data_IF_001362804700
#
_entry.id   IF_001362804700
#
_cell.length_a   1.000
_cell.length_b   1.000
_cell.length_c   1.000
_cell.angle_alpha   90.00
_cell.angle_beta   90.00
_cell.angle_gamma   90.00
#
_symmetry.space_group_name_H-M   'P 1'
#
loop_
_entity.id
_entity.type
_entity.pdbx_description
1 polymer ?
#
# COMPACT_ATOMS: atom_id res chain seq x y z
N UNK A 1 5.94 -13.47 -9.54
CA UNK A 1 5.65 -13.05 -8.03
C UNK A 1 4.82 -11.72 -7.82
N UNK A 2 3.99 -11.80 -6.86
CA UNK A 2 2.42 -10.75 -6.50
C UNK A 2 3.09 -9.54 -6.22
N UNK A 3 3.02 -8.29 -7.29
CA UNK A 3 3.22 -7.17 -7.41
C UNK A 3 2.19 -6.52 -6.27
N UNK A 4 3.52 -5.63 -5.39
CA UNK A 4 2.61 -4.86 -4.35
C UNK A 4 2.99 -3.42 -4.70
N UNK A 5 2.49 -2.23 -4.99
CA UNK A 5 2.52 -0.82 -5.22
C UNK A 5 2.54 -0.18 -3.55
N UNK A 6 3.62 0.33 -3.01
CA UNK A 6 3.89 1.24 -2.21
C UNK A 6 3.40 2.66 -2.47
N UNK A 7 3.00 3.36 -1.72
CA UNK A 7 3.01 4.43 -2.40
C UNK A 7 2.61 4.70 -1.13
N UNK A 8 3.86 5.88 -0.43
CA UNK A 8 4.72 6.10 1.09
C UNK A 8 5.51 7.46 0.76
N UNK A 9 5.58 8.30 1.35
CA UNK A 9 6.46 9.84 0.90
C UNK A 9 6.99 10.08 2.36
N UNK A 10 7.35 8.98 3.10
CA UNK A 10 8.59 9.15 3.91
C UNK A 10 9.52 7.81 3.86
N UNK A 11 10.40 8.65 3.55
CA UNK A 11 11.47 7.52 3.04
C UNK A 11 11.97 6.51 3.75
N UNK A 12 11.95 6.58 4.97
CA UNK A 12 12.33 5.41 6.11
C UNK A 12 11.31 4.55 6.20
N UNK A 13 10.19 5.11 6.35
CA UNK A 13 9.16 4.17 6.31
C UNK A 13 9.03 3.17 5.08
N UNK A 14 9.15 4.21 3.90
CA UNK A 14 8.73 3.28 2.62
C UNK A 14 9.98 2.04 2.75
N UNK A 15 11.39 2.63 3.25
CA UNK A 15 12.53 1.31 3.07
C UNK A 15 12.19 0.23 4.00
N UNK A 16 11.60 0.37 5.19
CA UNK A 16 11.13 -0.67 6.00
C UNK A 16 10.53 -1.54 5.47
N UNK A 17 9.45 -0.74 4.91
CA UNK A 17 8.11 -1.78 4.83
C UNK A 17 8.24 -1.96 3.59
N UNK A 18 9.03 -1.86 2.68
CA UNK A 18 10.07 -2.49 1.19
C UNK A 18 10.49 -4.04 1.36
N UNK A 19 11.30 -3.62 2.35
CA UNK A 19 12.50 -4.37 2.98
C UNK A 19 11.57 -5.48 3.50
N UNK A 20 11.10 -5.23 4.55
CA UNK A 20 9.83 -6.43 5.02
C UNK A 20 9.08 -7.22 3.85
N UNK A 21 8.65 -6.38 2.94
CA UNK A 21 8.21 -6.74 2.05
C UNK A 21 8.28 -7.93 0.66
N UNK A 22 9.20 -7.37 0.83
CA UNK A 22 10.74 -8.29 -0.08
C UNK A 22 11.29 -9.65 0.42
N UNK A 23 11.38 -9.31 1.91
CA UNK A 23 11.57 -10.64 2.44
C UNK A 23 10.94 -11.93 2.34
N UNK A 24 9.36 -10.87 2.39
CA UNK A 24 8.67 -11.99 2.52
C UNK A 24 8.32 -12.53 1.30
N UNK A 25 8.71 -11.88 0.25
CA UNK A 25 8.71 -12.51 -0.89
C UNK A 25 7.91 -11.88 -2.25
N UNK A 26 7.51 -10.87 -1.79
CA UNK A 26 6.58 -10.03 -2.66
C UNK A 26 8.16 -9.08 -3.47
N UNK A 27 7.40 -8.75 -4.49
CA UNK A 27 7.67 -7.74 -5.73
C UNK A 27 7.47 -6.54 -4.72
N UNK A 28 7.99 -5.59 -4.98
CA UNK A 28 7.65 -4.10 -4.51
C UNK A 28 8.21 -2.94 -5.26
N UNK A 29 6.82 -2.04 -5.76
CA UNK A 29 7.32 -0.98 -6.33
C UNK A 29 7.34 0.15 -5.39
N UNK A 30 7.85 1.19 -5.01
CA UNK A 30 7.69 2.15 -3.76
C UNK A 30 8.05 3.48 -4.66
N UNK A 31 7.12 4.35 -4.23
CA UNK A 31 6.40 5.78 -4.91
C UNK A 31 6.10 6.29 -3.71
N UNK A 32 6.47 7.92 -4.30
CA UNK A 32 6.34 8.89 -3.18
C UNK A 32 5.54 10.18 -3.52
N UNK A 33 4.79 9.71 -4.43
CA UNK A 33 3.67 10.85 -5.20
C UNK A 33 2.47 9.64 -5.79
N UNK A 34 1.31 10.64 -5.54
CA UNK A 34 0.40 9.86 -6.19
C UNK A 34 0.10 9.43 -7.77
N UNK A 35 0.79 11.03 -8.36
CA UNK A 35 0.95 11.30 -10.07
C UNK A 35 1.65 9.73 -10.29
N UNK A 36 2.98 9.15 -9.83
CA UNK A 36 3.60 8.04 -9.93
C UNK A 36 2.77 6.96 -9.73
N UNK A 37 2.16 7.01 -8.34
CA UNK A 37 1.46 5.63 -8.56
C UNK A 37 0.36 5.12 -9.42
N UNK A 38 -0.30 6.31 -9.68
CA UNK A 38 -1.26 6.03 -11.08
C UNK A 38 -0.95 5.89 -11.73
N UNK A 39 0.08 6.16 -12.43
CA UNK A 39 1.40 6.05 -13.75
C UNK A 39 1.54 4.33 -13.77
N UNK A 40 2.29 4.00 -12.49
CA UNK A 40 2.64 2.60 -12.22
C UNK A 40 1.48 1.38 -12.94
N UNK A 41 -0.20 2.02 -11.97
CA UNK A 41 -0.91 1.11 -12.06
C UNK A 41 -1.97 1.03 -13.79
N UNK A 42 -1.31 2.18 -14.34
CA UNK A 42 -1.52 2.15 -15.78
C UNK A 42 -1.16 0.92 -16.24
N UNK A 43 -0.07 1.17 -16.02
CA UNK A 43 1.64 0.67 -17.23
C UNK A 43 1.65 -0.92 -16.51
N UNK A 44 1.82 -1.01 -15.24
CA UNK A 44 2.05 -2.62 -15.03
C UNK A 44 0.91 -3.04 -14.42
N UNK A 45 1.28 -4.62 -14.01
CA UNK A 45 0.25 -5.03 -13.31
C UNK A 45 0.70 -5.45 -11.85
N UNK A 46 -0.29 -5.12 -10.96
CA UNK A 46 -0.11 -4.80 -9.46
C UNK A 46 -1.39 -5.47 -9.27
N UNK A 47 -1.24 -6.32 -7.62
CA UNK A 47 -1.70 -6.90 -7.03
C UNK A 47 -2.33 -6.26 -6.05
N UNK A 48 -1.73 -5.70 -5.49
CA UNK A 48 -2.20 -4.93 -3.84
C UNK A 48 -1.91 -3.67 -4.27
N UNK A 49 -2.18 -2.28 -4.20
CA UNK A 49 -1.84 -1.12 -3.40
C UNK A 49 -1.89 -0.90 -1.58
N UNK A 50 -0.82 -0.22 -1.31
CA UNK A 50 -0.87 0.26 0.06
C UNK A 50 -0.21 0.80 -0.19
N UNK A 51 -1.34 2.87 0.14
CA UNK A 51 -1.14 3.71 0.41
C UNK A 51 -1.05 5.03 1.63
N UNK A 52 -0.15 5.50 2.21
CA UNK A 52 -0.39 6.25 2.67
C UNK A 52 -1.97 7.38 2.54
N UNK A 53 -2.81 8.05 3.23
CA UNK A 53 -3.61 8.89 2.59
C UNK A 53 -3.23 10.27 2.45
N UNK A 54 -2.03 10.72 3.11
CA UNK A 54 -1.62 12.11 2.60
C UNK A 54 -0.36 12.32 2.53
N UNK A 55 -0.22 12.83 1.73
CA UNK A 55 1.05 12.58 0.79
C UNK A 55 1.38 14.25 0.53
N UNK A 56 2.89 14.50 0.22
CA UNK A 56 2.84 15.51 -0.61
C UNK A 56 2.09 16.33 -1.87
N UNK A 57 1.85 15.35 -3.09
CA UNK A 57 1.31 16.08 -4.14
C UNK A 57 -0.35 15.71 -3.33
N UNK A 58 -0.79 15.42 -2.43
CA UNK A 58 -2.85 15.42 -2.27
C UNK A 58 -2.77 14.26 -1.37
N UNK A 59 -3.92 13.46 -1.88
CA UNK A 59 -4.21 12.44 -1.12
C UNK A 59 -4.19 11.23 -1.66
N UNK A 60 -4.30 10.26 -1.41
CA UNK A 60 -4.06 9.07 -2.13
C UNK A 60 -5.14 8.38 -2.96
N UNK A 61 -6.31 9.32 -2.93
CA UNK A 61 -7.93 8.90 -3.43
C UNK A 61 -7.85 8.87 -4.61
N UNK A 62 -6.76 9.52 -5.36
CA UNK A 62 -6.43 9.61 -7.13
C UNK A 62 -5.97 7.46 -7.28
N UNK A 63 -5.23 7.44 -6.17
CA UNK A 63 -4.36 6.15 -6.85
C UNK A 63 -6.08 5.10 -6.20
N UNK A 64 -6.34 5.07 -5.04
CA UNK A 64 -7.47 4.09 -4.53
C UNK A 64 -8.73 3.89 -5.79
N UNK A 65 -9.31 4.84 -6.36
CA UNK A 65 -9.69 5.08 -7.48
C UNK A 65 -9.38 4.18 -8.72
N UNK A 66 -8.34 4.78 -8.85
CA UNK A 66 -8.10 3.37 -10.14
C UNK A 66 -7.76 2.06 -9.64
N UNK A 67 -6.99 2.10 -8.72
CA UNK A 67 -7.30 0.43 -8.33
C UNK A 67 -8.67 0.14 -7.80
N UNK A 68 -9.65 0.52 -7.78
CA UNK A 68 -11.02 0.32 -7.69
C UNK A 68 -11.54 0.07 -9.33
N UNK A 69 -11.20 0.86 -10.20
CA UNK A 69 -11.73 0.50 -11.49
C UNK A 69 -11.11 -0.93 -11.36
N UNK A 70 -9.82 -1.22 -11.50
CA UNK A 70 -8.88 -1.80 -11.83
C UNK A 70 -9.17 -3.32 -10.94
N UNK A 71 -10.51 -2.86 -10.43
CA UNK A 71 -10.66 -4.45 -9.46
C UNK A 71 -9.83 -4.68 -8.36
N UNK A 72 -8.66 -4.48 -8.16
CA UNK A 72 -7.80 -4.75 -7.22
C UNK A 72 -7.83 -4.27 -6.36
N UNK A 73 -7.57 -5.55 -4.82
CA UNK A 73 -7.51 -4.99 -3.57
C UNK A 73 -6.58 -4.02 -3.18
N UNK A 74 -6.87 -2.75 -2.30
CA UNK A 74 -5.98 -1.72 -1.87
C UNK A 74 -5.91 -2.21 -0.19
N UNK A 75 -5.20 -1.25 0.63
CA UNK A 75 -5.63 -0.56 2.00
C UNK A 75 -5.07 0.92 2.29
N UNK A 76 -5.10 1.65 3.07
CA UNK A 76 -4.61 2.41 3.40
C UNK A 76 -3.78 2.40 4.54
N UNK A 77 -3.27 3.47 4.92
CA UNK A 77 -2.55 3.82 6.45
C UNK A 77 -2.69 5.47 6.71
N UNK A 78 -2.69 5.95 8.12
CA UNK A 78 -2.33 7.25 8.07
C UNK A 78 -2.35 7.27 9.87
N UNK A 79 -1.75 8.27 10.16
CA UNK A 79 -2.02 8.76 11.53
C UNK A 79 -2.75 9.90 11.97
N UNK A 80 -3.57 10.36 10.91
CA UNK A 80 -4.28 11.75 11.44
C UNK A 80 -5.55 11.17 11.95
N UNK A 81 -5.74 11.54 12.82
CA UNK A 81 -7.31 11.55 13.10
C UNK A 81 -8.46 12.21 12.50
N UNK A 82 -8.34 13.05 11.60
CA UNK A 82 -9.11 13.53 10.53
C UNK A 82 -9.74 12.72 9.62
N UNK A 83 -8.58 12.49 8.49
CA UNK A 83 -8.42 11.09 7.94
C UNK A 83 -9.08 9.62 7.92
N UNK A 84 -8.50 9.00 9.78
CA UNK A 84 -9.49 8.16 10.38
C UNK A 84 -11.31 8.28 10.62
N UNK A 85 -11.24 9.49 10.50
CA UNK A 85 -12.72 9.49 11.06
C UNK A 85 -13.72 9.74 9.53
N UNK A 86 -12.78 9.95 8.56
CA UNK A 86 -13.49 10.27 7.29
C UNK A 86 -13.14 9.02 6.84
N UNK A 87 -12.74 7.96 7.14
CA UNK A 87 -12.34 6.78 6.20
C UNK A 87 -13.63 5.70 7.05
N UNK A 88 -13.74 6.11 8.58
CA UNK A 88 -14.66 5.40 9.27
C UNK A 88 -16.22 6.01 8.54
N UNK A 89 -16.60 6.99 8.76
CA UNK A 89 -17.60 7.36 8.01
C UNK A 89 -17.90 6.86 6.20
N UNK A 90 -17.06 6.37 5.75
CA UNK A 90 -16.95 5.93 4.51
C UNK A 90 -16.93 4.53 4.56
N UNK A 91 -16.98 3.65 5.55
CA UNK A 91 -16.54 2.15 5.25
C UNK A 91 -15.17 1.83 4.98
N UNK A 92 -14.47 2.68 5.46
CA UNK A 92 -12.88 2.29 4.63
C UNK A 92 -12.14 1.91 5.21
N UNK A 93 -11.43 0.55 4.98
CA UNK A 93 -10.00 -0.07 5.96
C UNK A 93 -9.48 0.97 5.73
N UNK A 94 -8.24 0.88 6.89
CA UNK A 94 -7.07 1.56 7.30
C UNK A 94 -6.41 0.64 8.76
N UNK A 95 -5.05 1.32 8.36
CA UNK A 95 -3.97 0.50 9.17
C UNK A 95 -3.60 2.56 9.98
N UNK A 96 -4.08 2.02 11.32
CA UNK A 96 -3.58 3.04 12.11
C UNK A 96 -2.16 3.52 12.74
N UNK A 97 -1.34 4.43 11.83
CA UNK A 97 -0.42 4.70 12.29
C UNK A 97 -0.02 5.46 14.26
N UNK A 98 0.99 4.81 14.95
CA UNK A 98 1.86 3.57 14.27
C UNK A 98 0.99 2.48 14.40
N UNK A 99 1.20 1.36 13.63
CA UNK A 99 1.14 -0.15 13.72
C UNK A 99 2.53 -0.75 13.81
N UNK A 100 1.82 -2.15 14.07
CA UNK A 100 2.95 -3.49 14.23
C UNK A 100 3.20 -3.94 13.13
N UNK A 101 4.69 -3.91 12.85
CA UNK A 101 5.07 -4.97 11.25
C UNK A 101 4.77 -5.86 11.13
N UNK A 102 4.37 -6.89 12.25
CA UNK A 102 3.08 -7.94 12.18
C UNK A 102 1.97 -8.13 11.25
N UNK A 103 1.00 -6.81 12.07
CA UNK A 103 -0.50 -6.65 11.58
C UNK A 103 -0.14 -6.17 10.54
N UNK A 104 0.63 -5.35 9.99
CA UNK A 104 0.90 -4.93 8.14
C UNK A 104 1.14 -6.01 7.30
N UNK A 105 2.04 -6.77 8.06
CA UNK A 105 2.29 -8.06 6.90
C UNK A 105 0.89 -8.84 7.15
N UNK A 106 0.56 -9.19 8.06
CA UNK A 106 -0.84 -9.61 8.27
C UNK A 106 -2.15 -9.76 7.49
N UNK A 107 -2.14 -8.06 6.87
CA UNK A 107 -2.70 -7.42 6.20
C UNK A 107 -2.94 -7.65 4.86
N UNK A 108 -1.52 -7.83 4.61
CA UNK A 108 -1.22 -8.25 3.02
C UNK A 108 -1.75 -9.13 2.75
N UNK A 109 -0.98 -10.45 3.37
CA UNK A 109 -1.40 -11.60 3.10
C UNK A 109 -3.06 -12.06 3.52
N UNK A 110 -3.55 -11.47 4.27
CA UNK A 110 -5.53 -11.34 3.84
C UNK A 110 -5.73 -10.94 2.72
N UNK A 111 -5.23 -10.03 2.20
CA UNK A 111 -5.89 -9.59 0.58
C UNK A 111 -4.91 -10.11 -0.30
N UNK A 112 -3.71 -10.55 -0.50
CA UNK A 112 -3.32 -11.32 -1.12
C UNK A 112 -2.92 -13.09 -1.43
N UNK A 113 -2.83 -13.43 0.05
CA UNK A 113 -1.91 -14.34 0.43
C UNK A 113 -0.40 -14.20 0.44
N UNK A 114 0.26 -14.94 0.87
CA UNK A 114 1.47 -15.46 1.28
C UNK A 114 2.29 -14.94 0.22
N UNK A 115 3.54 -14.44 -0.34
CA UNK A 115 4.38 -14.12 -1.42
C UNK A 115 4.79 -15.48 -1.91
N UNK A 116 4.82 -15.18 -3.17
CA UNK A 116 5.43 -16.53 -3.91
C UNK A 116 6.53 -16.54 -4.47
N UNK A 117 7.46 -15.75 -4.19
CA UNK A 117 8.41 -15.20 -4.92
C UNK A 117 9.56 -16.95 -4.60
N UNK A 118 10.31 -17.42 -5.78
CA UNK A 118 11.16 -18.61 -5.53
C UNK A 118 11.61 -18.04 -4.23
N UNK A 119 11.82 -19.71 -3.41
CA UNK A 119 12.75 -19.29 -2.50
C UNK A 119 14.18 -19.67 -2.52
N UNK A 120 15.00 -18.11 -1.37
CA UNK A 120 16.43 -17.99 -1.70
C UNK A 120 16.75 -18.65 -1.03
N UNK A 121 17.45 -19.97 -1.28
CA UNK A 121 18.88 -20.18 -0.43
C UNK A 121 20.03 -19.88 -0.43
#
# INVERSE_FOLDING_TARGET
MKHILLLEDNGGVASLLGLLLEDANYYVTSVDRVVDACEVLEWEKVDLLIADVLLFDGSAFAATDAAKRLQMPYFLMTGSYEQMALLEDNHEFYLAKPFQLTAFLAEVRDRIGPGDGVARN
#
